data_IF_081560807003
#
_entry.id   IF_081560807003
#
_cell.length_a   1.000
_cell.length_b   1.000
_cell.length_c   1.000
_cell.angle_alpha   90.00
_cell.angle_beta   90.00
_cell.angle_gamma   90.00
#
_symmetry.space_group_name_H-M   'P 1'
#
loop_
_entity.id
_entity.type
_entity.pdbx_description
1 polymer ?
#
# COMPACT_ATOMS: atom_id res chain seq x y z
N UNK A 1 9.62 -4.94 -18.47
CA UNK A 1 10.14 -3.80 -17.35
C UNK A 1 11.81 -4.05 -17.14
N UNK A 2 12.69 -3.13 -16.71
CA UNK A 2 13.69 -3.85 -16.02
C UNK A 2 13.67 -3.75 -14.89
N UNK A 3 14.80 -4.39 -14.29
CA UNK A 3 14.61 -4.19 -12.87
C UNK A 3 15.35 -3.08 -11.93
N UNK A 4 15.75 -2.33 -12.67
CA UNK A 4 16.08 -0.77 -12.66
C UNK A 4 15.07 -0.43 -11.58
N UNK A 5 13.61 -0.63 -13.17
CA UNK A 5 12.63 0.39 -13.00
C UNK A 5 11.69 -0.31 -11.63
N UNK A 6 11.69 -2.05 -11.75
CA UNK A 6 11.13 -2.23 -10.71
C UNK A 6 11.36 -1.85 -9.02
N UNK A 7 12.70 -1.65 -8.86
CA UNK A 7 13.39 -0.87 -7.85
C UNK A 7 13.02 0.14 -7.58
N UNK A 8 12.78 0.77 -8.40
CA UNK A 8 12.58 2.71 -8.44
C UNK A 8 11.46 2.78 -7.98
N UNK A 9 9.64 1.93 -8.41
CA UNK A 9 8.75 2.00 -8.22
C UNK A 9 8.48 1.34 -6.94
N UNK A 10 8.85 0.61 -6.48
CA UNK A 10 8.94 0.02 -4.99
C UNK A 10 9.50 0.86 -4.07
N UNK A 11 10.53 1.98 -4.40
CA UNK A 11 10.77 2.82 -3.15
C UNK A 11 9.91 3.85 -3.41
N UNK A 12 9.91 4.28 -4.48
CA UNK A 12 8.38 5.48 -4.57
C UNK A 12 7.34 4.90 -4.06
N UNK A 13 6.98 3.95 -4.06
CA UNK A 13 5.50 3.77 -3.30
C UNK A 13 5.72 3.34 -1.75
N UNK A 14 6.94 2.93 -1.38
CA UNK A 14 7.43 3.11 0.27
C UNK A 14 7.54 4.65 0.62
N UNK A 15 8.46 5.21 -0.20
CA UNK A 15 8.32 7.14 0.07
C UNK A 15 6.68 7.31 -0.17
N UNK A 16 6.00 7.38 -0.73
CA UNK A 16 4.30 7.96 -1.30
C UNK A 16 3.92 7.18 0.66
N UNK A 17 3.67 6.15 0.48
CA UNK A 17 3.16 5.66 2.09
C UNK A 17 3.45 6.21 3.41
N UNK A 18 5.05 6.39 3.48
CA UNK A 18 5.14 6.70 4.42
C UNK A 18 4.93 8.56 4.41
N UNK A 19 5.38 8.91 3.32
CA UNK A 19 4.75 10.72 3.43
C UNK A 19 3.24 10.97 3.64
N UNK A 20 2.45 9.64 3.09
CA UNK A 20 0.93 9.84 3.31
C UNK A 20 0.72 10.03 4.61
N UNK A 21 1.19 8.48 5.52
CA UNK A 21 1.30 8.15 6.89
C UNK A 21 1.03 9.40 7.73
N UNK A 22 2.12 10.14 7.16
CA UNK A 22 2.49 11.30 8.01
C UNK A 22 1.61 12.51 8.00
N UNK A 23 1.05 12.97 6.46
CA UNK A 23 -0.46 13.54 6.53
C UNK A 23 -1.71 13.14 7.36
N UNK A 24 -1.41 11.92 7.08
CA UNK A 24 -3.13 11.73 7.74
C UNK A 24 -3.27 12.07 8.99
N UNK A 25 -1.87 11.57 10.12
CA UNK A 25 -1.79 11.61 11.17
C UNK A 25 -1.85 12.94 11.53
N UNK A 26 -0.64 13.35 10.98
CA UNK A 26 -0.52 14.87 11.63
C UNK A 26 -1.32 15.99 11.19
N UNK A 27 -2.11 15.90 10.13
CA UNK A 27 -2.86 16.88 9.30
C UNK A 27 -4.03 16.85 9.73
N UNK A 28 -4.90 15.34 8.68
CA UNK A 28 -6.05 15.04 8.10
C UNK A 28 -6.56 14.69 9.64
N UNK A 29 -6.03 13.50 10.90
CA UNK A 29 -6.81 12.66 11.48
C UNK A 29 -7.30 13.83 12.61
N UNK A 30 -6.04 14.81 13.06
CA UNK A 30 -6.66 16.00 14.24
C UNK A 30 -7.78 17.09 13.71
N UNK A 31 -7.76 17.18 12.35
CA UNK A 31 -9.15 18.35 12.17
C UNK A 31 -10.80 17.55 12.57
N UNK A 32 -10.59 16.05 13.00
CA UNK A 32 -11.96 15.46 13.10
C UNK A 32 -11.62 14.64 14.55
N UNK A 33 -10.57 14.60 15.20
CA UNK A 33 -10.08 13.59 16.42
C UNK A 33 -9.73 14.49 16.87
N UNK A 34 -9.73 13.91 18.83
CA UNK A 34 -8.25 14.75 19.32
C UNK A 34 -6.87 14.35 19.08
N UNK A 35 -5.77 15.28 18.81
CA UNK A 35 -4.51 14.65 18.69
C UNK A 35 -4.51 14.13 19.85
N UNK A 36 -4.67 13.96 21.10
CA UNK A 36 -4.24 12.73 21.98
C UNK A 36 -4.37 11.23 21.94
N UNK A 37 -5.83 11.55 20.65
CA UNK A 37 -6.39 10.11 20.56
C UNK A 37 -5.46 9.45 18.98
N UNK A 38 -5.44 10.59 18.43
CA UNK A 38 -4.20 10.34 17.48
C UNK A 38 -3.02 9.57 17.24
N UNK A 39 -2.11 10.69 18.47
CA UNK A 39 -1.17 10.08 19.22
C UNK A 39 -1.30 8.45 19.97
N UNK A 40 -1.88 8.55 20.79
CA UNK A 40 -2.38 7.01 21.32
C UNK A 40 -2.48 5.93 20.26
N UNK A 41 -3.11 6.00 19.30
CA UNK A 41 -3.76 5.30 18.25
C UNK A 41 -2.27 4.86 17.34
N UNK A 42 -2.05 3.05 16.88
CA UNK A 42 -1.28 2.50 16.62
C UNK A 42 -1.35 3.17 14.58
N UNK A 43 -0.79 3.64 14.51
CA UNK A 43 -0.52 4.00 12.55
C UNK A 43 -1.09 2.83 11.55
N UNK A 44 -0.19 2.26 11.38
CA UNK A 44 -0.13 1.18 10.77
C UNK A 44 -1.82 0.45 11.35
N UNK A 45 -2.64 -0.27 12.14
CA UNK A 45 -3.14 -0.38 12.05
C UNK A 45 -4.54 0.66 12.01
N UNK A 46 -4.63 1.63 11.90
CA UNK A 46 -5.68 2.85 12.07
C UNK A 46 -5.91 2.97 10.48
N UNK A 47 -5.01 2.59 9.54
CA UNK A 47 -4.99 2.83 8.44
C UNK A 47 -5.98 2.01 7.17
N UNK A 48 -6.36 0.79 7.70
CA UNK A 48 -6.57 0.37 6.91
C UNK A 48 -8.82 0.22 7.32
N UNK A 49 -8.28 1.27 8.56
CA UNK A 49 -10.46 1.22 9.22
C UNK A 49 -10.93 2.63 9.25
N UNK A 50 -9.56 3.74 9.01
CA UNK A 50 -10.16 4.84 10.50
C UNK A 50 -10.57 5.84 9.81
N UNK A 51 -9.91 6.32 8.85
CA UNK A 51 -9.80 8.15 7.77
C UNK A 51 -11.03 8.04 7.04
N UNK A 52 -11.50 6.83 6.23
CA UNK A 52 -13.09 7.07 5.53
C UNK A 52 -14.03 6.49 6.09
N UNK A 53 -14.12 6.05 7.54
CA UNK A 53 -15.31 6.22 8.95
C UNK A 53 -15.06 7.57 9.74
N UNK A 54 -14.17 8.39 9.51
CA UNK A 54 -14.30 9.50 10.08
C UNK A 54 -14.84 10.74 9.06
N UNK A 55 -14.17 10.51 7.88
CA UNK A 55 -14.90 11.52 7.08
C UNK A 55 -14.95 11.02 5.25
N UNK A 56 -16.33 10.37 4.90
CA UNK A 56 -16.29 9.44 3.46
C UNK A 56 -15.54 10.44 2.66
N UNK A 57 -15.08 11.78 2.85
CA UNK A 57 -14.67 12.56 1.12
C UNK A 57 -12.98 12.07 1.51
N UNK A 58 -12.41 11.56 2.02
CA UNK A 58 -11.10 10.73 2.37
C UNK A 58 -11.10 9.49 1.74
N UNK A 59 -11.94 8.79 1.63
CA UNK A 59 -12.13 7.41 0.84
C UNK A 59 -10.98 7.03 -0.44
N UNK A 60 -11.19 8.52 -1.28
CA UNK A 60 -10.39 7.98 -2.56
C UNK A 60 -8.65 8.24 -2.24
N UNK A 61 -8.20 8.97 -1.19
CA UNK A 61 -6.61 8.85 -0.24
C UNK A 61 -6.79 7.92 0.12
N UNK A 62 -7.44 7.17 1.26
CA UNK A 62 -7.18 5.83 1.83
C UNK A 62 -6.83 5.13 0.83
N UNK A 63 -7.47 4.63 -0.52
CA UNK A 63 -7.68 3.80 -1.64
C UNK A 63 -6.33 3.82 -2.51
N UNK A 64 -6.10 5.23 -2.42
CA UNK A 64 -4.57 5.34 -3.03
C UNK A 64 -3.06 4.69 -2.24
N UNK A 65 -3.55 5.15 -0.83
CA UNK A 65 -2.51 4.59 -0.04
C UNK A 65 -2.72 3.24 0.09
N UNK A 66 -3.97 2.57 0.29
CA UNK A 66 -3.78 1.11 0.24
C UNK A 66 -3.26 0.20 -0.71
N UNK A 67 -3.71 0.94 -2.00
CA UNK A 67 -3.20 0.27 -3.11
C UNK A 67 -1.67 0.47 -3.59
N UNK A 68 -0.72 1.63 -2.98
CA UNK A 68 0.54 1.83 -2.96
C UNK A 68 0.96 0.85 -1.79
N UNK A 69 0.96 0.04 -0.68
CA UNK A 69 1.40 -0.02 0.17
C UNK A 69 1.20 -1.39 -0.43
N UNK A 70 -0.38 -1.76 -1.18
CA UNK A 70 -0.51 -3.46 -1.13
C UNK A 70 0.67 -3.79 -2.56
N UNK A 71 1.03 -2.71 -3.38
CA UNK A 71 1.91 -2.85 -4.53
C UNK A 71 2.89 -2.83 -3.81
N UNK A 72 3.67 -2.37 -3.14
CA UNK A 72 4.89 -2.03 -2.47
C UNK A 72 5.09 -3.91 -1.76
N UNK A 73 4.11 -3.93 -1.30
CA UNK A 73 4.07 -5.32 -0.49
C UNK A 73 4.40 -6.48 -1.37
N UNK A 74 3.43 -6.48 -2.41
CA UNK A 74 3.84 -7.59 -3.68
C UNK A 74 5.04 -7.62 -4.04
N UNK A 75 5.88 -6.00 -4.34
CA UNK A 75 7.14 -6.34 -5.09
C UNK A 75 8.37 -6.68 -4.21
N UNK A 76 7.84 -6.42 -2.79
CA UNK A 76 8.82 -7.14 -1.59
C UNK A 76 9.02 -8.27 -1.68
N UNK A 77 7.95 -9.18 -2.20
CA UNK A 77 7.23 -10.32 -2.14
C UNK A 77 8.18 -11.08 -3.33
N UNK A 78 7.80 -10.45 -4.16
CA UNK A 78 8.36 -10.83 -5.46
C UNK A 78 10.09 -10.48 -5.75
N UNK A 79 10.24 -9.70 -4.86
CA UNK A 79 12.32 -9.61 -4.81
C UNK A 79 12.74 -10.75 -3.94
N UNK A 80 11.87 -11.36 -2.64
CA UNK A 80 12.28 -12.49 -2.11
C UNK A 80 12.17 -13.56 -2.97
N UNK A 81 11.37 -13.88 -3.67
CA UNK A 81 11.40 -15.03 -4.40
C UNK A 81 12.29 -14.95 -5.61
N UNK A 82 12.34 -14.24 -5.91
CA UNK A 82 13.19 -13.90 -7.23
C UNK A 82 15.27 -14.27 -6.91
N UNK A 83 15.49 -13.99 -5.47
CA UNK A 83 16.40 -14.20 -4.84
C UNK A 83 16.92 -15.77 -4.46
N UNK A 84 15.49 -16.39 -4.25
CA UNK A 84 15.35 -17.37 -4.28
C UNK A 84 15.26 -18.68 -5.41
N UNK A 85 15.30 -18.07 -6.72
CA UNK A 85 15.01 -18.72 -8.10
C UNK A 85 16.34 -18.16 -8.89
N UNK A 86 16.67 -19.86 -9.10
CA UNK A 86 17.91 -19.82 -10.01
C UNK A 86 17.41 -19.84 -10.99
N UNK A 87 16.71 -19.78 -12.09
CA UNK A 87 16.22 -21.13 -13.41
C UNK A 87 15.70 -19.66 -14.14
N UNK A 88 15.63 -19.33 -15.73
CA UNK A 88 15.12 -18.27 -16.29
C UNK A 88 13.36 -18.69 -16.54
N UNK A 89 13.22 -20.01 -16.15
CA UNK A 89 11.87 -20.64 -15.86
C UNK A 89 10.95 -20.18 -14.74
N UNK A 90 11.51 -20.37 -13.79
CA UNK A 90 11.22 -20.11 -12.35
C UNK A 90 11.13 -18.09 -12.14
N UNK A 91 12.03 -17.78 -12.94
CA UNK A 91 11.58 -15.75 -12.68
C UNK A 91 10.76 -15.72 -13.84
N UNK A 92 10.24 -16.12 -14.90
CA UNK A 92 9.26 -16.48 -15.66
C UNK A 92 7.83 -16.78 -14.97
N UNK A 93 7.48 -17.80 -14.34
CA UNK A 93 6.72 -17.85 -13.10
C UNK A 93 6.27 -17.04 -11.88
N UNK A 94 7.46 -16.14 -11.73
CA UNK A 94 7.87 -15.40 -10.20
C UNK A 94 7.40 -13.84 -11.11
N UNK A 95 7.37 -13.70 -12.01
CA UNK A 95 6.96 -12.30 -13.08
C UNK A 95 5.39 -12.63 -13.16
N UNK A 96 4.71 -13.69 -13.54
CA UNK A 96 3.49 -14.05 -13.75
C UNK A 96 2.58 -13.92 -12.81
N UNK A 97 3.34 -14.57 -11.17
CA UNK A 97 2.96 -14.02 -9.97
C UNK A 97 2.57 -13.26 -9.73
N UNK A 98 3.59 -12.24 -9.62
CA UNK A 98 3.66 -10.83 -9.47
C UNK A 98 3.09 -9.84 -10.12
N UNK A 99 2.01 -10.36 -11.29
CA UNK A 99 1.48 -9.39 -12.28
C UNK A 99 -0.18 -9.86 -11.76
N UNK A 100 -0.10 -11.63 -11.30
CA UNK A 100 -1.88 -11.69 -10.74
C UNK A 100 -1.96 -10.94 -9.54
N UNK A 101 -0.81 -11.13 -8.83
CA UNK A 101 -1.27 -10.47 -7.37
C UNK A 101 -1.56 -9.03 -7.41
N UNK A 102 -1.02 -8.23 -8.40
CA UNK A 102 -1.27 -6.73 -8.33
C UNK A 102 -2.38 -6.32 -9.05
N UNK A 103 -2.86 -7.66 -10.11
CA UNK A 103 -4.57 -7.18 -10.56
C UNK A 103 -5.41 -7.93 -10.15
N UNK A 104 -5.09 -8.69 -9.12
CA UNK A 104 -6.10 -8.84 -8.13
C UNK A 104 -6.36 -8.27 -7.04
N UNK A 105 -5.07 -8.09 -6.36
CA UNK A 105 -4.65 -7.57 -4.79
C UNK A 105 -5.75 -5.88 -5.06
N UNK A 106 -4.59 -5.47 -5.86
CA UNK A 106 -5.00 -4.55 -6.00
C UNK A 106 -6.45 -3.61 -5.95
N UNK A 107 -7.05 -4.09 -7.26
CA UNK A 107 -8.41 -3.82 -7.04
C UNK A 107 -9.50 -3.75 -5.94
N UNK A 108 -9.49 -5.53 -5.91
CA UNK A 108 -9.94 -5.87 -4.13
C UNK A 108 -9.46 -4.79 -3.04
N UNK A 109 -8.92 -4.87 -2.87
CA UNK A 109 -8.13 -3.58 -1.57
C UNK A 109 -8.68 -2.36 -2.02
N UNK A 110 -9.12 -1.80 -3.61
CA UNK A 110 -9.63 0.00 -3.64
C UNK A 110 -11.01 -0.29 -3.70
N UNK A 111 -11.58 -1.78 -4.03
CA UNK A 111 -13.33 -2.04 -4.03
C UNK A 111 -13.63 -2.29 -2.76
N UNK A 112 -12.61 -2.53 -1.78
CA UNK A 112 -13.32 -2.88 -0.44
C UNK A 112 -13.14 -1.73 0.80
N UNK A 113 -12.15 -0.46 0.46
CA UNK A 113 -12.45 0.46 0.80
C UNK A 113 -13.51 2.12 -0.02
N UNK A 114 -13.92 1.39 -1.24
CA UNK A 114 -15.23 2.30 -1.66
C UNK A 114 -16.43 1.38 -1.12
N UNK A 115 -16.36 0.91 -1.07
CA UNK A 115 -17.64 0.60 -0.61
C UNK A 115 -18.27 0.47 1.06
N UNK A 116 -17.14 0.64 1.74
CA UNK A 116 -17.27 0.69 3.53
C UNK A 116 -17.29 2.46 3.49
#
# INVERSE_FOLDING_TARGET
MSEGTIRLIFLLLALYVVIMIGVVFLVLLPMYVPLSEVLSSNPITVYPEGVAKVNPTLKFLEATIAAAWSTHGILGFRRFLSDLTKTERGMKFVNWLTVALVAVIVPLVIYAIMII
#
